data_IF_087946216665
#
_entry.id   IF_087946216665
#
_cell.length_a   1.000
_cell.length_b   1.000
_cell.length_c   1.000
_cell.angle_alpha   90.00
_cell.angle_beta   90.00
_cell.angle_gamma   90.00
#
_symmetry.space_group_name_H-M   'P 1'
#
loop_
_entity.id
_entity.type
_entity.pdbx_description
1 polymer ?
#
# COMPACT_ATOMS: atom_id res chain seq x y z
N UNK A 1 36.19 9.66 14.42
CA UNK A 1 35.06 8.80 15.12
C UNK A 1 33.96 8.92 14.10
N UNK A 2 33.37 7.81 14.07
CA UNK A 2 32.38 7.56 12.82
C UNK A 2 31.05 7.92 13.79
N UNK A 3 29.91 8.97 13.11
CA UNK A 3 28.62 9.04 13.76
C UNK A 3 27.84 8.04 12.42
N UNK A 4 26.73 7.15 13.32
CA UNK A 4 25.79 6.48 13.05
C UNK A 4 24.75 7.73 12.12
N UNK A 5 24.49 7.57 10.83
CA UNK A 5 23.71 8.38 10.25
C UNK A 5 21.94 7.74 10.33
N UNK A 6 21.10 8.88 9.77
CA UNK A 6 19.45 8.29 9.87
C UNK A 6 19.71 7.10 8.94
N UNK A 7 20.43 6.54 8.24
CA UNK A 7 20.52 5.53 7.25
C UNK A 7 20.47 3.87 7.97
N UNK A 8 21.28 4.20 9.08
CA UNK A 8 21.84 3.14 10.00
C UNK A 8 20.03 2.78 11.18
N UNK A 9 19.06 3.95 11.14
CA UNK A 9 18.22 3.65 11.62
C UNK A 9 17.23 2.88 10.89
N UNK A 10 17.11 3.39 9.28
CA UNK A 10 16.36 2.33 8.54
C UNK A 10 16.52 1.27 8.44
N UNK A 11 17.98 0.84 9.16
CA UNK A 11 18.28 -0.40 8.97
C UNK A 11 17.73 -1.07 10.15
N UNK A 12 17.58 -0.63 11.18
CA UNK A 12 16.98 -0.93 12.75
C UNK A 12 15.73 -1.01 12.40
N UNK A 13 14.48 -0.31 11.70
CA UNK A 13 12.67 0.23 11.94
C UNK A 13 12.51 -1.00 10.21
N UNK A 14 13.83 -1.78 9.82
CA UNK A 14 13.42 -2.95 8.74
C UNK A 14 13.50 -4.36 9.53
N UNK A 15 14.06 -4.59 10.38
CA UNK A 15 14.09 -5.59 11.15
C UNK A 15 12.88 -5.45 12.34
N UNK A 16 12.48 -4.52 13.03
CA UNK A 16 11.20 -4.78 13.22
C UNK A 16 10.12 -4.69 12.99
N UNK A 17 9.41 -3.74 11.56
CA UNK A 17 9.22 -4.40 10.89
C UNK A 17 8.68 -5.60 10.02
N UNK A 18 9.87 -6.33 9.89
CA UNK A 18 9.77 -7.87 9.39
C UNK A 18 9.39 -8.81 10.66
N UNK A 19 9.40 -8.81 11.71
CA UNK A 19 9.27 -9.03 12.95
C UNK A 19 7.83 -9.23 13.12
N UNK A 20 7.08 -8.04 13.11
CA UNK A 20 5.63 -7.33 12.88
C UNK A 20 4.71 -8.20 11.89
N UNK A 21 5.26 -7.55 10.90
CA UNK A 21 4.57 -8.55 9.59
C UNK A 21 4.77 -9.71 9.57
N UNK A 22 5.64 -10.56 10.14
CA UNK A 22 5.72 -11.80 10.05
C UNK A 22 4.72 -12.61 11.31
N UNK A 23 4.72 -12.30 12.32
CA UNK A 23 4.38 -12.66 13.52
C UNK A 23 2.85 -12.39 13.48
N UNK A 24 2.58 -10.90 13.61
CA UNK A 24 1.04 -10.42 13.31
C UNK A 24 -0.02 -10.43 12.50
N UNK A 25 0.69 -9.60 11.38
CA UNK A 25 0.24 -9.24 10.49
C UNK A 25 -0.40 -10.41 9.78
N UNK A 26 0.77 -11.38 9.19
CA UNK A 26 0.68 -12.84 8.59
C UNK A 26 -0.58 -13.55 8.45
N UNK A 27 -1.34 -13.74 9.75
CA UNK A 27 -2.42 -14.72 10.16
C UNK A 27 -3.81 -13.96 9.74
N UNK A 28 -3.84 -12.83 9.76
CA UNK A 28 -4.74 -12.03 9.84
C UNK A 28 -4.96 -11.80 7.87
N UNK A 29 -3.59 -11.48 7.56
CA UNK A 29 -3.54 -11.65 5.78
C UNK A 29 -4.35 -12.91 5.39
N UNK A 30 -3.89 -13.98 5.91
CA UNK A 30 -3.76 -15.26 5.45
C UNK A 30 -5.60 -15.59 5.51
N UNK A 31 -6.41 -15.15 6.85
CA UNK A 31 -7.59 -15.18 7.06
C UNK A 31 -8.36 -14.10 5.77
N UNK A 32 -7.63 -13.48 5.86
CA UNK A 32 -8.52 -12.28 4.79
C UNK A 32 -8.45 -12.73 3.41
N UNK A 33 -7.37 -13.64 2.98
CA UNK A 33 -7.17 -14.26 1.88
C UNK A 33 -8.18 -15.20 1.71
N UNK A 34 -8.39 -16.36 2.49
CA UNK A 34 -9.22 -17.04 2.90
C UNK A 34 -10.68 -16.70 2.61
N UNK A 35 -10.87 -15.80 3.22
CA UNK A 35 -12.45 -15.21 2.86
C UNK A 35 -12.88 -14.71 1.59
N UNK A 36 -11.31 -14.06 0.99
CA UNK A 36 -12.23 -12.96 -0.17
C UNK A 36 -11.62 -13.47 -1.38
N UNK A 37 -10.81 -14.70 -1.05
CA UNK A 37 -10.07 -15.28 -2.37
C UNK A 37 -8.87 -14.06 -3.02
N UNK A 38 -8.79 -13.54 -3.23
CA UNK A 38 -8.07 -12.21 -3.92
C UNK A 38 -6.76 -12.51 -2.96
N UNK A 39 -5.60 -12.03 -3.85
CA UNK A 39 -4.32 -11.62 -3.42
C UNK A 39 -4.60 -10.44 -2.44
N UNK A 40 -3.56 -10.55 -1.21
CA UNK A 40 -3.59 -9.83 -0.21
C UNK A 40 -2.17 -9.43 0.25
N UNK A 41 -1.73 -7.71 0.19
CA UNK A 41 -0.16 -7.44 0.08
C UNK A 41 -0.43 -6.23 1.30
N UNK A 42 0.65 -6.19 2.27
CA UNK A 42 1.01 -5.33 3.00
C UNK A 42 2.43 -4.69 2.31
N UNK A 43 2.46 -3.33 2.35
CA UNK A 43 3.59 -2.38 1.93
C UNK A 43 3.92 -1.46 2.73
N UNK A 44 5.06 -1.33 3.00
CA UNK A 44 5.46 0.05 3.79
C UNK A 44 6.21 0.91 3.28
N UNK A 45 6.81 1.73 3.31
CA UNK A 45 7.92 3.05 2.68
C UNK A 45 9.18 2.29 2.24
N UNK A 46 9.74 2.89 1.55
CA UNK A 46 11.30 2.22 1.53
C UNK A 46 11.88 3.43 0.60
N UNK A 47 12.24 4.45 0.90
CA UNK A 47 12.95 5.64 0.20
C UNK A 47 12.38 5.89 -0.78
N UNK A 48 11.77 5.89 -1.89
CA UNK A 48 11.12 6.68 -2.99
C UNK A 48 10.09 5.56 -3.56
N UNK A 49 9.98 4.46 -2.63
CA UNK A 49 8.91 3.15 -3.20
C UNK A 49 8.24 3.24 -2.01
N UNK A 50 7.02 1.94 -2.54
CA UNK A 50 6.63 1.48 -1.31
C UNK A 50 7.24 -0.21 -1.58
N UNK A 51 7.65 -0.93 -0.71
CA UNK A 51 8.47 -2.20 -0.32
C UNK A 51 7.06 -2.86 -0.39
N UNK A 52 6.90 -4.40 -0.72
CA UNK A 52 5.79 -5.17 -0.47
C UNK A 52 6.33 -5.96 0.78
N UNK A 53 6.41 -5.72 1.76
CA UNK A 53 6.78 -6.92 2.84
C UNK A 53 6.18 -8.03 2.97
N UNK A 54 5.15 -8.34 2.81
CA UNK A 54 4.26 -9.76 2.73
C UNK A 54 3.23 -9.53 1.40
N UNK A 55 2.79 -10.93 1.18
CA UNK A 55 1.58 -11.10 0.41
C UNK A 55 1.15 -12.31 0.22
N UNK A 56 0.10 -12.41 -0.16
CA UNK A 56 -0.94 -14.11 -0.35
C UNK A 56 -0.80 -14.05 -1.86
N UNK A 57 0.06 -13.93 -2.62
CA UNK A 57 -0.28 -14.06 -4.14
C UNK A 57 -0.17 -15.38 -4.38
N UNK A 58 0.82 -16.34 -3.55
CA UNK A 58 1.19 -17.90 -3.54
C UNK A 58 -0.39 -18.66 -2.77
N UNK A 59 -0.74 -17.95 -2.63
CA UNK A 59 -2.02 -18.76 -1.67
C UNK A 59 -3.35 -18.25 -2.10
N UNK A 60 -3.37 -17.15 -2.89
CA UNK A 60 -4.49 -17.17 -3.81
C UNK A 60 -4.48 -17.71 -5.16
N UNK A 61 -5.90 -18.31 -5.80
CA UNK A 61 -5.66 -18.99 -6.99
C UNK A 61 -6.28 -17.72 -7.83
N UNK A 62 -6.53 -16.73 -7.63
CA UNK A 62 -6.94 -14.99 -8.46
C UNK A 62 -6.18 -14.39 -8.62
N UNK A 63 -4.23 -14.51 -7.52
CA UNK A 63 -3.76 -14.17 -8.35
C UNK A 63 -2.73 -14.23 -9.84
N UNK A 64 -2.61 -13.24 -10.57
CA UNK A 64 -2.74 -13.52 -12.03
C UNK A 64 -1.33 -13.10 -12.14
N UNK A 65 -0.42 -12.07 -11.28
CA UNK A 65 0.84 -11.86 -11.27
C UNK A 65 1.07 -12.13 -9.90
N UNK A 66 2.10 -13.18 -9.75
CA UNK A 66 2.75 -13.43 -8.75
C UNK A 66 4.31 -12.72 -7.98
N UNK A 67 3.66 -12.01 -6.67
CA UNK A 67 4.32 -11.31 -6.66
C UNK A 67 5.06 -11.21 -4.80
N UNK A 68 6.20 -11.46 -4.95
CA UNK A 68 6.76 -11.93 -3.49
C UNK A 68 7.04 -10.72 -2.52
N UNK A 69 7.55 -11.18 -1.63
CA UNK A 69 8.01 -10.31 -0.51
C UNK A 69 9.77 -9.71 -1.38
N UNK A 70 9.77 -8.16 -0.50
CA UNK A 70 10.66 -7.22 -1.71
C UNK A 70 10.61 -6.88 -2.70
N UNK A 71 9.44 -6.98 -3.19
CA UNK A 71 8.79 -6.40 -5.09
C UNK A 71 8.44 -4.96 -4.62
N UNK A 72 8.72 -3.97 -5.13
CA UNK A 72 8.77 -2.28 -5.17
C UNK A 72 7.88 -2.05 -6.01
N UNK A 73 6.95 -1.15 -5.88
CA UNK A 73 5.83 -0.33 -6.15
C UNK A 73 6.14 1.01 -6.32
N UNK A 74 5.66 1.79 -7.40
CA UNK A 74 5.86 3.23 -7.31
C UNK A 74 4.63 3.78 -6.32
N UNK A 75 5.06 4.90 -5.62
CA UNK A 75 4.25 5.38 -4.49
C UNK A 75 3.17 6.45 -5.43
N UNK A 76 2.91 6.64 -6.37
CA UNK A 76 1.83 7.38 -7.02
C UNK A 76 1.46 6.67 -8.47
N UNK A 77 2.04 5.15 -8.36
CA UNK A 77 2.07 4.14 -9.45
C UNK A 77 0.81 3.36 -8.37
N UNK A 78 0.08 3.33 -7.81
CA UNK A 78 -0.50 2.03 -6.99
C UNK A 78 -1.22 2.40 -5.82
N UNK A 79 -2.64 1.69 -5.71
CA UNK A 79 -3.27 2.26 -4.46
C UNK A 79 -2.46 2.07 -2.87
N UNK A 80 -1.51 1.22 -2.72
CA UNK A 80 -0.96 1.42 -1.47
C UNK A 80 0.14 2.44 -1.35
N UNK A 81 0.41 3.27 -2.08
CA UNK A 81 1.43 4.01 -2.23
C UNK A 81 0.17 5.67 -2.07
N UNK A 82 -0.62 5.66 -2.90
CA UNK A 82 -1.98 7.02 -2.40
C UNK A 82 -2.22 6.42 -1.05
N UNK A 83 -2.61 5.61 -0.43
CA UNK A 83 -2.99 5.09 0.79
C UNK A 83 -1.61 5.69 1.87
N UNK A 84 -0.67 5.33 1.33
CA UNK A 84 0.21 5.82 2.51
C UNK A 84 0.74 7.22 2.38
N UNK A 85 0.43 8.00 0.94
CA UNK A 85 1.05 9.70 1.41
C UNK A 85 -0.59 10.39 1.97
N UNK A 86 -1.37 9.73 1.86
CA UNK A 86 -2.83 10.07 2.26
C UNK A 86 -3.06 10.12 3.65
N UNK A 87 -1.86 9.25 4.42
CA UNK A 87 -2.43 8.66 6.18
C UNK A 87 -1.08 8.97 7.20
N UNK A 88 0.06 9.29 6.19
CA UNK A 88 0.74 9.65 6.83
C UNK A 88 1.50 11.00 7.04
N UNK A 89 2.41 11.40 7.80
CA UNK A 89 2.34 12.92 8.25
C UNK A 89 2.60 13.91 7.38
N UNK A 90 2.15 15.15 7.73
CA UNK A 90 2.22 16.31 6.14
C UNK A 90 3.91 16.62 5.84
N UNK A 91 4.69 16.50 6.95
CA UNK A 91 5.74 17.03 6.81
C UNK A 91 6.57 15.37 5.80
N UNK A 92 6.28 14.62 6.16
CA UNK A 92 6.37 13.58 5.36
C UNK A 92 5.87 13.01 3.84
N UNK A 93 5.45 14.09 4.03
CA UNK A 93 4.35 13.51 2.32
C UNK A 93 4.80 15.03 1.78
N UNK A 94 5.16 16.11 2.19
CA UNK A 94 5.78 16.94 1.47
C UNK A 94 7.01 16.73 0.86
N UNK A 95 7.82 16.12 1.86
CA UNK A 95 9.20 15.55 1.70
C UNK A 95 9.38 14.61 0.33
N UNK A 96 8.72 13.65 0.61
CA UNK A 96 8.42 12.38 -0.32
C UNK A 96 7.54 13.14 -1.80
N UNK A 97 6.69 14.02 -1.90
CA UNK A 97 6.40 14.83 -3.20
C UNK A 97 7.54 15.11 -3.99
N UNK A 98 8.21 15.85 -3.03
CA UNK A 98 9.58 16.90 -3.69
C UNK A 98 10.46 15.95 -4.41
N UNK A 99 10.39 14.75 -3.53
CA UNK A 99 11.47 13.64 -3.96
C UNK A 99 10.93 12.79 -5.53
N UNK A 100 9.76 12.95 -5.32
CA UNK A 100 8.96 12.07 -6.54
C UNK A 100 8.83 13.15 -7.40
N UNK A 101 8.63 14.86 -7.54
CA UNK A 101 8.57 15.29 -8.34
C UNK A 101 9.77 15.93 -9.46
N UNK A 102 11.16 15.06 -8.71
CA UNK A 102 12.38 14.48 -9.38
C UNK A 102 12.88 13.64 -10.06
N UNK A 103 11.75 12.43 -9.90
CA UNK A 103 12.00 11.24 -10.01
C UNK A 103 12.10 11.16 -11.64
N UNK A 104 12.86 10.26 -12.80
CA UNK A 104 12.60 9.66 -13.58
C UNK A 104 11.85 8.57 -14.19
N UNK A 105 11.11 8.16 -12.96
CA UNK A 105 9.72 7.51 -13.30
C UNK A 105 8.63 7.77 -13.80
N UNK A 106 7.82 7.55 -14.55
CA UNK A 106 6.82 7.94 -15.31
C UNK A 106 6.00 8.45 -14.38
N UNK A 107 5.64 7.27 -13.23
CA UNK A 107 4.46 7.11 -12.53
C UNK A 107 4.53 8.22 -11.34
N UNK A 108 5.73 8.72 -11.40
CA UNK A 108 5.99 9.50 -10.05
C UNK A 108 6.09 11.04 -10.71
N UNK A 109 5.71 10.90 -12.26
CA UNK A 109 5.91 12.32 -13.11
C UNK A 109 4.77 13.43 -12.04
N UNK A 110 3.49 12.49 -11.86
CA UNK A 110 2.07 13.46 -11.09
C UNK A 110 2.53 14.18 -10.60
N UNK A 111 3.92 13.60 -9.26
CA UNK A 111 3.87 14.87 -8.25
C UNK A 111 4.44 15.64 -8.81
N UNK A 112 4.76 16.39 -9.66
CA UNK A 112 4.92 17.90 -10.19
C UNK A 112 3.73 18.70 -10.31
N UNK A 113 2.67 18.11 -10.18
CA UNK A 113 0.99 18.48 -10.31
C UNK A 113 0.71 18.64 -8.63
N UNK A 114 0.85 18.94 -8.20
CA UNK A 114 1.22 18.99 -6.22
C UNK A 114 -1.11 19.16 -6.63
N UNK A 115 -1.06 20.40 -6.90
CA UNK A 115 -2.96 20.15 -6.74
C UNK A 115 -3.39 19.02 -7.42
N UNK A 116 -3.03 18.56 -8.29
CA UNK A 116 -3.92 17.04 -8.60
C UNK A 116 -3.54 16.19 -7.37
N UNK A 117 -2.35 15.97 -7.25
CA UNK A 117 -2.10 15.22 -6.18
C UNK A 117 -2.99 15.60 -5.04
N UNK A 118 -2.98 16.39 -4.60
CA UNK A 118 -3.71 17.42 -3.02
C UNK A 118 -5.34 16.61 -3.37
N UNK A 119 -5.99 17.04 -4.17
CA UNK A 119 -7.43 16.45 -4.87
C UNK A 119 -7.31 15.03 -4.49
N UNK A 120 -6.67 14.19 -4.90
CA UNK A 120 -6.17 12.88 -4.98
C UNK A 120 -6.41 12.22 -3.24
N UNK A 121 -5.60 12.97 -2.65
CA UNK A 121 -5.30 12.53 -1.85
C UNK A 121 -6.96 12.89 -0.38
N UNK A 122 -7.27 14.31 -0.76
CA UNK A 122 -8.46 14.64 -0.07
C UNK A 122 -9.62 13.68 -0.36
N UNK A 123 -9.70 13.47 -1.62
CA UNK A 123 -11.18 12.48 -2.17
C UNK A 123 -10.41 11.00 -1.26
N UNK A 124 -9.47 10.66 -1.35
CA UNK A 124 -9.13 9.20 -0.98
C UNK A 124 -9.26 9.09 0.67
N UNK A 125 -8.59 10.35 1.21
CA UNK A 125 -9.33 11.01 2.45
C UNK A 125 -10.89 10.51 2.77
N UNK A 126 -11.39 11.40 2.22
CA UNK A 126 -12.95 11.43 2.44
C UNK A 126 -13.67 10.07 2.24
N UNK A 127 -12.99 9.17 1.43
CA UNK A 127 -13.79 7.49 0.83
C UNK A 127 -13.38 6.97 2.50
N UNK A 128 -11.85 7.01 2.83
CA UNK A 128 -11.34 6.14 3.15
C UNK A 128 -10.66 5.02 3.22
N UNK A 129 -10.74 4.88 1.93
CA UNK A 129 -9.52 3.99 0.88
C UNK A 129 -8.82 4.54 -0.38
N UNK A 130 -7.90 3.96 -0.90
CA UNK A 130 -7.20 4.54 -2.07
C UNK A 130 -7.66 3.43 -3.20
N UNK A 131 -7.79 3.88 -4.25
CA UNK A 131 -8.45 2.81 -5.46
C UNK A 131 -6.99 3.32 -6.99
N UNK A 132 -6.55 2.11 -7.24
CA UNK A 132 -5.83 2.28 -8.72
C UNK A 132 -6.27 1.40 -9.14
N UNK A 133 -6.00 1.75 -10.79
CA UNK A 133 -6.47 1.24 -12.00
C UNK A 133 -5.04 0.79 -12.78
N UNK A 134 -4.62 -0.49 -12.72
CA UNK A 134 -3.31 -0.59 -13.35
C UNK A 134 -3.20 -0.26 -15.01
N UNK A 135 -2.84 1.03 -15.33
CA UNK A 135 -2.70 0.98 -17.02
C UNK A 135 -2.11 0.11 -17.48
N UNK A 136 -3.13 -1.13 -18.04
CA UNK A 136 -2.94 -2.09 -19.31
C UNK A 136 -1.90 -2.90 -18.65
N UNK A 137 -1.99 -3.88 -19.22
CA UNK A 137 -1.75 -4.75 -20.67
C UNK A 137 -2.47 -6.76 -20.84
N UNK A 138 -2.79 -6.72 -19.40
CA UNK A 138 -3.30 -8.19 -19.48
C UNK A 138 -4.21 -8.55 -18.85
N UNK A 139 -4.49 -7.72 -17.57
CA UNK A 139 -5.70 -7.61 -17.03
C UNK A 139 -6.14 -6.67 -16.39
N UNK A 140 -7.29 -6.27 -16.40
CA UNK A 140 -7.79 -4.80 -15.72
C UNK A 140 -7.88 -4.70 -14.42
N UNK A 141 -6.71 -4.90 -13.73
CA UNK A 141 -6.33 -5.35 -11.93
C UNK A 141 -6.72 -3.82 -11.41
N UNK A 142 -7.33 -3.88 -10.56
CA UNK A 142 -7.82 -2.87 -9.86
C UNK A 142 -7.07 -3.20 -8.38
N UNK A 143 -6.71 -2.18 -7.70
CA UNK A 143 -6.29 -2.19 -6.17
C UNK A 143 -6.77 -1.51 -5.68
N UNK A 144 -7.21 -1.92 -4.36
CA UNK A 144 -8.13 -1.15 -3.25
C UNK A 144 -6.99 -1.38 -1.96
N UNK A 145 -6.42 -0.48 -1.44
CA UNK A 145 -5.97 -0.26 -0.27
C UNK A 145 -6.32 1.04 0.80
N UNK A 146 -5.95 0.44 2.24
CA UNK A 146 -6.54 1.13 3.48
C UNK A 146 -5.27 1.43 4.32
N UNK A 147 -5.05 2.23 5.04
CA UNK A 147 -4.00 2.37 6.03
C UNK A 147 -4.21 1.29 7.35
N UNK A 148 -2.86 0.39 7.47
CA UNK A 148 -2.55 0.01 8.58
C UNK A 148 -1.80 1.16 9.94
N UNK A 149 -3.14 1.33 11.13
CA UNK A 149 -2.72 2.58 12.21
C UNK A 149 -2.31 1.65 13.32
N UNK A 150 -1.14 2.34 14.02
CA UNK A 150 -1.47 2.14 15.43
C UNK A 150 -1.45 3.72 16.45
N UNK A 151 -2.75 3.65 16.63
CA UNK A 151 -3.47 5.16 17.49
C UNK A 151 -3.50 5.89 15.74
N UNK A 152 -2.77 6.89 16.14
CA UNK A 152 -2.46 7.68 14.66
C UNK A 152 -1.28 8.12 13.98
N UNK A 153 -0.07 6.91 14.42
CA UNK A 153 0.89 6.05 13.29
C UNK A 153 0.28 5.25 12.55
N UNK A 154 1.14 5.68 11.52
CA UNK A 154 0.89 4.95 10.07
C UNK A 154 1.39 3.81 10.04
N UNK A 155 1.58 2.71 10.31
CA UNK A 155 2.41 1.27 9.63
C UNK A 155 2.88 0.73 8.56
N UNK A 156 1.55 0.74 7.68
CA UNK A 156 1.89 0.36 6.43
C UNK A 156 0.91 0.28 5.78
N UNK A 157 0.18 0.07 4.54
CA UNK A 157 -0.99 -0.21 4.15
C UNK A 157 -1.38 -1.62 3.78
N UNK A 158 -2.38 -1.86 3.74
CA UNK A 158 -3.04 -3.22 3.73
C UNK A 158 -3.86 -3.16 1.82
N UNK A 159 -3.44 -3.81 1.28
CA UNK A 159 -4.06 -3.97 -0.05
C UNK A 159 -4.53 -5.18 -0.85
N UNK A 160 -5.82 -5.15 -1.36
CA UNK A 160 -5.99 -6.41 -1.98
C UNK A 160 -6.01 -6.05 -3.64
N UNK A 161 -5.69 -6.82 -4.45
CA UNK A 161 -6.00 -6.63 -6.02
C UNK A 161 -6.57 -7.63 -6.52
N UNK A 162 -7.69 -7.59 -7.65
CA UNK A 162 -8.42 -8.14 -8.34
C UNK A 162 -8.84 -7.72 -9.71
N UNK A 163 -9.45 -8.57 -10.78
CA UNK A 163 -9.46 -8.19 -11.49
C UNK A 163 -11.45 -7.32 -11.98
N UNK A 164 -11.61 -6.20 -12.71
CA UNK A 164 -12.47 -5.45 -12.38
C UNK A 164 -13.24 -6.39 -13.68
N UNK A 165 -13.08 -6.75 -14.28
CA UNK A 165 -13.84 -7.45 -14.89
C UNK A 165 -14.31 -8.96 -14.63
N UNK A 166 -13.90 -9.62 -13.14
CA UNK A 166 -14.44 -10.32 -12.62
C UNK A 166 -15.57 -9.69 -10.97
N UNK A 167 -14.54 -8.96 -10.80
CA UNK A 167 -15.83 -7.87 -9.73
C UNK A 167 -15.98 -6.43 -10.43
N UNK A 168 -17.16 -6.17 -10.71
CA UNK A 168 -17.14 -4.73 -10.71
C UNK A 168 -16.98 -3.74 -9.56
N UNK A 169 -16.27 -2.20 -9.67
CA UNK A 169 -15.51 -1.70 -8.73
C UNK A 169 -16.01 -1.44 -7.72
N UNK A 170 -17.42 -1.04 -8.05
CA UNK A 170 -19.06 -0.87 -6.89
C UNK A 170 -18.77 -1.81 -6.15
N UNK A 171 -19.30 -3.38 -6.69
CA UNK A 171 -19.14 -4.76 -5.99
C UNK A 171 -18.15 -4.43 -5.26
N UNK A 172 -17.00 -4.28 -5.59
CA UNK A 172 -15.53 -4.88 -4.55
C UNK A 172 -15.61 -3.52 -3.52
N UNK A 173 -15.82 -2.22 -3.48
CA UNK A 173 -15.76 -1.45 -2.65
C UNK A 173 -16.68 -1.67 -1.34
N UNK A 174 -17.62 -2.35 -1.60
CA UNK A 174 -18.47 -2.74 -0.81
C UNK A 174 -18.46 -3.79 -0.25
N UNK A 175 -18.00 -4.82 -0.88
CA UNK A 175 -17.29 -5.87 -0.57
C UNK A 175 -16.44 -6.32 0.43
N UNK A 176 -15.06 -5.91 0.09
CA UNK A 176 -14.00 -5.77 0.49
C UNK A 176 -13.30 -4.69 1.39
N UNK A 177 -14.23 -3.47 1.39
CA UNK A 177 -13.13 -2.57 1.71
C UNK A 177 -14.02 -2.58 3.34
N UNK A 178 -15.16 -2.92 3.90
CA UNK A 178 -14.98 -3.16 5.20
C UNK A 178 -14.44 -4.24 5.99
N UNK A 179 -14.37 -5.23 5.20
CA UNK A 179 -13.01 -6.25 5.22
C UNK A 179 -11.57 -5.93 5.62
N UNK A 180 -11.52 -5.28 4.72
CA UNK A 180 -10.00 -5.14 4.38
C UNK A 180 -9.74 -3.94 5.82
N UNK A 181 -10.41 -2.79 6.01
CA UNK A 181 -10.63 -2.10 7.21
C UNK A 181 -10.64 -2.78 8.61
N UNK A 182 -11.36 -3.86 8.96
CA UNK A 182 -11.64 -4.44 9.83
C UNK A 182 -10.21 -5.16 10.25
N UNK A 183 -9.83 -6.02 9.34
CA UNK A 183 -8.29 -6.46 9.42
C UNK A 183 -7.37 -5.83 9.61
N UNK A 184 -7.05 -4.33 8.52
CA UNK A 184 -5.96 -3.41 8.89
C UNK A 184 -6.08 -3.26 10.73
N UNK A 185 -7.17 -2.88 10.81
CA UNK A 185 -7.84 -2.45 12.18
C UNK A 185 -7.03 -3.51 13.40
N UNK A 186 -7.25 -4.53 13.42
CA UNK A 186 -6.69 -5.83 14.41
C UNK A 186 -5.46 -5.78 14.18
N UNK A 187 -4.56 -5.34 12.74
CA UNK A 187 -3.35 -5.58 12.29
C UNK A 187 -2.56 -4.36 13.40
N UNK A 188 -3.18 -3.36 13.38
CA UNK A 188 -2.87 -2.08 14.61
C UNK A 188 -2.73 -2.19 16.08
N UNK A 189 -3.49 -2.56 16.50
CA UNK A 189 -4.06 -3.59 17.54
C UNK A 189 -2.63 -3.84 18.43
#
# INVERSE_FOLDING_TARGET
RYRLTILVRGLSDGFDDEAWVTQIARPYMYELCNELVWPIAIATLSGSTMLIRQTTDHRSPLAVEKRGPGFRVAILGSASGIAYLTWCPKEQRDALLDLLAKSKRTEDQSAANRKKVNDLLLETRKRGYAAWRRPRRVSDELSLSVPILAGERLLASLTIRFSSTAVPEAEAIRRFIPRLRATAQRIGE
#
